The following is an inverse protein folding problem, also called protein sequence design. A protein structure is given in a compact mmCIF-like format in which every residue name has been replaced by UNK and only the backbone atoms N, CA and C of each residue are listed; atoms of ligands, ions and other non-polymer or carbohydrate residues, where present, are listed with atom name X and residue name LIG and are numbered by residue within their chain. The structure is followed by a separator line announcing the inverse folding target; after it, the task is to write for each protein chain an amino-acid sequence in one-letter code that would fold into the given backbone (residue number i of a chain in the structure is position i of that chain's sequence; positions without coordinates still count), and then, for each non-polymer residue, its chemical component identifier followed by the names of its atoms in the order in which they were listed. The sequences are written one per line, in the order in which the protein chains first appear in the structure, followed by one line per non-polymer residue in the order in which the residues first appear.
data_IF_364537004035
#
_entry.id   IF_364537004035
#
_cell.length_a   1.000
_cell.length_b   1.000
_cell.length_c   1.000
_cell.angle_alpha   90.00
_cell.angle_beta   90.00
_cell.angle_gamma   90.00
#
_symmetry.space_group_name_H-M   'P 1'
#
loop_
_entity.id
_entity.type
_entity.pdbx_description
1 polymer ?
#
# COMPACT_ATOMS: atom_id res chain seq x y z
N UNK A 1 4.30 -9.99 2.36
CA UNK A 1 4.68 -9.00 1.77
C UNK A 1 6.02 -9.35 2.83
N UNK A 2 7.45 -9.27 1.61
CA UNK A 2 8.71 -9.12 2.58
C UNK A 2 9.20 -7.89 3.60
N UNK A 3 9.69 -7.45 4.08
CA UNK A 3 9.51 -6.57 5.24
C UNK A 3 11.05 -6.24 5.00
N UNK A 4 11.16 -4.85 5.05
CA UNK A 4 12.80 -4.28 5.52
C UNK A 4 13.35 -4.53 4.02
N UNK A 5 12.86 -4.91 3.24
CA UNK A 5 13.58 -5.20 1.67
C UNK A 5 13.34 -4.21 0.64
N UNK A 6 13.95 -3.44 0.56
CA UNK A 6 14.62 -2.67 -0.47
C UNK A 6 14.51 -2.64 -2.01
N UNK A 7 13.11 -2.54 -2.99
CA UNK A 7 12.91 -3.07 -4.31
C UNK A 7 14.10 -2.62 -5.32
N UNK A 8 15.03 -1.79 -5.25
CA UNK A 8 15.61 -1.41 -6.37
C UNK A 8 17.09 -1.73 -5.39
N UNK A 9 17.67 -2.43 -4.54
CA UNK A 9 18.55 -3.14 -3.43
C UNK A 9 18.08 -4.77 -3.48
N UNK A 10 16.98 -5.22 -3.31
CA UNK A 10 17.35 -6.77 -2.45
C UNK A 10 16.48 -7.46 -3.04
N UNK A 11 16.17 -8.48 -3.05
CA UNK A 11 14.75 -9.09 -3.43
C UNK A 11 13.70 -9.18 -2.64
N UNK A 12 12.51 -9.09 -3.20
CA UNK A 12 11.60 -8.83 -2.71
C UNK A 12 10.40 -9.59 -3.20
N UNK A 13 9.68 -9.57 -2.13
CA UNK A 13 8.59 -10.88 -2.43
C UNK A 13 7.22 -10.70 -2.00
N UNK A 14 6.38 -10.65 -2.69
CA UNK A 14 5.00 -10.88 -2.53
C UNK A 14 4.05 -12.39 -2.56
N UNK A 15 3.10 -12.05 -1.61
CA UNK A 15 1.55 -13.42 -2.10
C UNK A 15 0.30 -12.16 -1.99
N UNK A 16 -0.01 -12.25 -3.32
CA UNK A 16 -0.92 -11.84 -3.62
C UNK A 16 -2.12 -12.18 -3.95
N UNK A 17 -3.51 -12.24 -3.25
CA UNK A 17 -4.97 -12.76 -4.00
C UNK A 17 -5.17 -12.58 -4.72
N UNK A 18 -5.54 -13.74 -5.83
CA UNK A 18 -5.91 -13.23 -7.22
C UNK A 18 -7.43 -13.32 -7.48
N UNK A 19 -7.59 -11.93 -8.12
CA UNK A 19 -9.22 -11.22 -7.80
C UNK A 19 -10.10 -11.84 -8.34
N UNK A 20 -10.54 -13.35 -7.82
CA UNK A 20 -11.84 -14.02 -7.91
C UNK A 20 -12.67 -14.46 -7.12
N UNK A 21 -11.98 -14.89 -5.75
CA UNK A 21 -12.34 -14.24 -4.28
C UNK A 21 -11.01 -13.49 -3.38
N UNK A 22 -11.49 -12.57 -2.20
CA UNK A 22 -10.85 -12.28 -1.24
C UNK A 22 -10.15 -13.40 -0.64
N UNK A 23 -10.66 -14.37 -0.36
CA UNK A 23 -10.09 -15.50 0.41
C UNK A 23 -9.22 -16.82 -0.70
N UNK A 24 -8.95 -16.48 -1.84
CA UNK A 24 -8.43 -17.14 -2.98
C UNK A 24 -6.59 -16.82 -3.25
N UNK A 25 -6.00 -17.04 -2.02
CA UNK A 25 -4.59 -16.68 -2.59
C UNK A 25 -4.04 -17.33 -4.01
N UNK A 26 -3.33 -17.06 -4.60
CA UNK A 26 -2.59 -17.07 -5.19
C UNK A 26 -1.18 -16.69 -6.40
N UNK A 27 -0.99 -15.61 -6.20
CA UNK A 27 0.09 -15.27 -7.26
C UNK A 27 1.56 -15.11 -5.86
N UNK A 28 2.55 -15.45 -6.45
CA UNK A 28 4.08 -15.24 -5.76
C UNK A 28 4.93 -14.27 -6.98
N UNK A 29 5.07 -12.90 -6.38
CA UNK A 29 5.76 -12.31 -7.22
C UNK A 29 7.14 -11.96 -6.55
N UNK A 30 8.22 -12.50 -7.56
CA UNK A 30 9.71 -12.22 -6.97
C UNK A 30 10.48 -11.91 -8.01
N UNK A 31 10.44 -10.31 -7.49
CA UNK A 31 11.86 -9.19 -7.95
C UNK A 31 12.96 -9.95 -7.57
N UNK A 32 13.83 -10.39 -8.31
CA UNK A 32 15.37 -10.56 -8.56
C UNK A 32 16.28 -9.37 -8.98
N UNK A 33 17.21 -9.07 -7.67
CA UNK A 33 18.09 -8.22 -8.37
C UNK A 33 19.30 -9.43 -9.21
N UNK A 34 19.77 -8.99 -10.54
CA UNK A 34 20.44 -9.78 -11.16
C UNK A 34 21.99 -9.52 -10.78
N UNK A 35 22.67 -10.31 -9.57
CA UNK A 35 24.12 -10.05 -9.22
C UNK A 35 24.52 -11.89 -9.86
N UNK A 36 23.82 -11.87 -10.77
CA UNK A 36 24.35 -13.35 -10.96
C UNK A 36 25.11 -13.61 -12.62
N UNK A 37 25.71 -12.56 -13.28
CA UNK A 37 26.27 -13.16 -14.50
C UNK A 37 26.04 -12.77 -15.65
N UNK A 38 25.91 -12.06 -16.11
CA UNK A 38 25.70 -11.29 -17.63
C UNK A 38 26.64 -10.49 -17.94
N UNK A 39 27.75 -10.96 -18.94
CA UNK A 39 28.90 -9.92 -19.65
C UNK A 39 28.42 -8.50 -19.38
N UNK A 40 28.93 -7.64 -19.40
CA UNK A 40 29.29 -6.19 -19.45
C UNK A 40 28.63 -5.77 -20.61
N UNK A 41 27.61 -4.91 -20.92
CA UNK A 41 27.49 -4.10 -22.25
C UNK A 41 28.35 -3.06 -22.68
N UNK A 42 28.99 -2.83 -24.21
CA UNK A 42 29.37 -1.70 -24.06
C UNK A 42 29.17 -0.58 -23.53
N UNK A 43 30.31 0.00 -23.19
CA UNK A 43 29.89 1.74 -22.97
C UNK A 43 29.44 2.40 -24.25
N UNK A 44 28.58 3.34 -23.41
CA UNK A 44 27.41 3.90 -23.88
C UNK A 44 26.13 3.35 -23.79
N UNK A 45 25.59 2.99 -22.43
CA UNK A 45 24.39 3.60 -22.16
C UNK A 45 24.10 3.77 -20.87
N UNK A 46 23.41 4.58 -19.92
CA UNK A 46 23.24 4.79 -18.64
C UNK A 46 21.97 4.51 -18.24
N UNK A 47 21.74 3.05 -18.63
CA UNK A 47 20.46 3.09 -17.72
C UNK A 47 20.70 1.46 -17.54
N UNK A 48 21.27 0.95 -16.30
CA UNK A 48 21.84 -0.56 -15.45
C UNK A 48 19.74 -1.00 -15.04
N UNK A 49 19.05 -1.99 -16.14
CA UNK A 49 17.84 -2.62 -15.78
C UNK A 49 18.44 -3.66 -14.88
N UNK A 50 18.04 -3.81 -13.97
CA UNK A 50 19.00 -4.61 -13.36
C UNK A 50 17.75 -5.86 -12.23
N UNK A 51 16.55 -5.63 -12.67
CA UNK A 51 15.42 -6.80 -11.67
C UNK A 51 14.75 -7.47 -12.70
N UNK A 52 14.46 -8.49 -12.45
CA UNK A 52 13.85 -9.69 -13.06
C UNK A 52 12.60 -9.88 -12.41
N UNK A 53 11.13 -9.74 -13.12
CA UNK A 53 9.86 -10.47 -11.91
C UNK A 53 9.69 -11.48 -12.77
N UNK A 54 9.32 -12.77 -11.38
CA UNK A 54 9.37 -13.57 -11.35
C UNK A 54 7.76 -14.20 -11.38
N UNK A 55 6.75 -14.06 -12.15
CA UNK A 55 5.32 -14.31 -11.43
C UNK A 55 5.38 -15.70 -11.39
N UNK A 56 4.45 -16.30 -10.34
CA UNK A 56 4.23 -17.54 -9.80
C UNK A 56 2.87 -17.81 -9.40
N UNK A 57 2.10 -18.16 -10.38
CA UNK A 57 0.19 -19.35 -10.35
C UNK A 57 0.91 -19.90 -9.55
N UNK A 58 0.04 -20.35 -8.03
CA UNK A 58 -0.19 -20.97 -7.22
C UNK A 58 -1.08 -22.35 -7.67
N UNK A 59 -1.93 -21.63 -8.20
CA UNK A 59 -3.05 -22.15 -8.23
C UNK A 59 -3.09 -22.67 -9.60
N UNK A 60 -2.04 -22.94 -10.84
CA UNK A 60 -2.24 -23.64 -11.26
C UNK A 60 -1.79 -25.04 -11.15
N UNK A 61 -2.65 -25.80 -12.11
CA UNK A 61 -2.56 -27.21 -11.89
C UNK A 61 -1.17 -27.81 -11.78
N UNK A 62 -0.05 -27.20 -12.09
CA UNK A 62 1.38 -28.53 -12.43
C UNK A 62 2.27 -27.51 -11.07
N UNK A 63 1.40 -26.80 -10.18
CA UNK A 63 1.92 -26.69 -8.78
C UNK A 63 1.06 -27.32 -7.80
N UNK A 64 0.85 -28.35 -8.04
CA UNK A 64 0.28 -29.37 -6.82
C UNK A 64 1.66 -30.50 -6.54
N UNK A 65 1.47 -30.28 -5.46
CA UNK A 65 2.43 -31.18 -5.02
C UNK A 65 3.26 -32.46 -5.49
N UNK A 66 4.03 -32.50 -5.85
CA UNK A 66 4.88 -33.56 -6.91
C UNK A 66 5.12 -33.12 -8.53
N UNK A 67 3.86 -32.22 -8.44
CA UNK A 67 4.09 -31.38 -10.07
C UNK A 67 5.52 -31.09 -10.44
N UNK A 68 5.61 -30.85 -11.95
CA UNK A 68 6.99 -30.45 -12.34
C UNK A 68 6.82 -29.30 -12.61
N UNK A 69 6.47 -28.34 -12.16
CA UNK A 69 6.43 -26.83 -11.96
C UNK A 69 6.59 -26.58 -10.49
N UNK A 70 6.00 -27.33 -9.69
CA UNK A 70 6.16 -27.34 -8.39
C UNK A 70 7.80 -27.61 -7.64
N UNK A 71 8.16 -29.32 -8.40
CA UNK A 71 9.52 -29.49 -8.22
C UNK A 71 10.47 -28.71 -8.84
N UNK A 72 10.06 -28.10 -9.68
CA UNK A 72 11.50 -26.98 -10.28
C UNK A 72 11.30 -25.70 -9.37
N UNK A 73 10.28 -25.18 -9.40
CA UNK A 73 10.29 -23.96 -7.86
C UNK A 73 10.95 -24.42 -6.72
N UNK A 74 10.34 -25.59 -5.99
CA UNK A 74 11.09 -26.10 -4.74
C UNK A 74 12.53 -26.40 -4.56
N UNK A 75 13.34 -26.52 -5.94
CA UNK A 75 14.84 -26.81 -6.32
C UNK A 75 15.15 -25.08 -6.15
N UNK A 76 14.51 -24.06 -6.80
CA UNK A 76 15.09 -22.73 -7.42
C UNK A 76 14.98 -22.50 -5.71
N UNK A 77 14.31 -22.34 -5.02
CA UNK A 77 14.07 -21.64 -3.84
C UNK A 77 14.91 -22.77 -2.60
N UNK A 78 15.18 -23.48 -2.53
CA UNK A 78 16.25 -24.42 -1.59
C UNK A 78 17.75 -24.60 -2.03
N UNK A 79 17.78 -23.99 -3.68
CA UNK A 79 19.26 -24.76 -3.99
C UNK A 79 19.98 -23.93 -4.42
N UNK A 80 19.23 -22.59 -5.31
CA UNK A 80 19.85 -21.48 -6.46
C UNK A 80 19.23 -20.25 -5.64
N UNK A 81 18.36 -19.74 -4.92
CA UNK A 81 17.86 -18.93 -3.77
C UNK A 81 17.85 -18.62 -2.68
N UNK A 82 19.04 -17.92 -2.11
CA UNK A 82 19.43 -17.92 -1.03
C UNK A 82 18.17 -17.03 -0.41
N UNK A 83 17.15 -17.13 -0.70
CA UNK A 83 16.21 -15.94 0.13
C UNK A 83 15.55 -16.33 1.44
N UNK A 84 16.05 -15.40 2.34
CA UNK A 84 16.24 -15.24 3.45
C UNK A 84 15.47 -13.91 4.35
N UNK A 85 14.01 -13.95 4.08
CA UNK A 85 14.06 -12.49 4.59
C UNK A 85 12.66 -12.59 5.48
N UNK A 86 12.61 -11.60 6.04
CA UNK A 86 11.07 -11.50 7.39
C UNK A 86 10.08 -11.36 6.70
N UNK A 87 8.71 -11.57 6.82
CA UNK A 87 7.79 -11.38 6.07
C UNK A 87 6.55 -10.95 7.08
N UNK A 88 5.85 -10.10 6.66
CA UNK A 88 4.57 -9.23 7.09
C UNK A 88 3.38 -10.26 6.60
N UNK A 89 3.04 -10.70 7.52
CA UNK A 89 1.70 -11.68 7.29
C UNK A 89 0.27 -11.30 7.88
N UNK A 90 -0.42 -11.49 7.16
CA UNK A 90 -1.81 -11.03 7.83
C UNK A 90 -3.30 -12.12 7.38
N UNK A 91 -3.97 -12.97 7.91
CA UNK A 91 -4.53 -14.00 7.43
C UNK A 91 -5.88 -13.68 7.79
N UNK A 92 -6.97 -13.90 6.88
CA UNK A 92 -8.31 -13.62 7.43
C UNK A 92 -8.84 -15.00 8.12
N UNK A 93 -9.02 -14.93 9.19
CA UNK A 93 -9.80 -15.89 10.16
C UNK A 93 -11.26 -15.45 9.48
N UNK A 94 -11.53 -16.81 8.49
CA UNK A 94 -13.13 -16.97 8.06
C UNK A 94 -13.52 -17.67 9.40
N UNK A 95 -15.23 -17.52 9.34
CA UNK A 95 -15.85 -18.29 10.30
C UNK A 95 -15.02 -19.50 11.67
N UNK A 96 -14.27 -20.18 10.64
CA UNK A 96 -14.14 -21.71 11.09
C UNK A 96 -12.46 -21.21 11.16
N UNK A 97 -12.08 -21.18 12.95
CA UNK A 97 -10.53 -21.42 12.99
C UNK A 97 -9.66 -22.33 12.39
N UNK A 98 -9.61 -21.90 11.41
CA UNK A 98 -8.34 -22.86 10.53
C UNK A 98 -7.31 -23.18 11.66
N UNK A 99 -6.97 -24.13 12.39
CA UNK A 99 -6.10 -24.05 13.32
C UNK A 99 -4.23 -24.47 12.76
N UNK A 100 -4.28 -24.41 11.58
CA UNK A 100 -3.29 -25.36 10.40
C UNK A 100 -2.44 -23.98 10.64
N UNK A 101 -1.89 -22.94 11.23
CA UNK A 101 -1.70 -22.02 10.67
C UNK A 101 -0.15 -21.82 12.06
N UNK A 102 -0.41 -22.02 13.01
CA UNK A 102 -0.19 -22.25 14.68
C UNK A 102 1.68 -23.20 13.96
N UNK A 103 0.67 -24.37 13.90
CA UNK A 103 2.29 -25.45 13.76
C UNK A 103 3.10 -25.08 12.84
N UNK A 104 2.63 -24.46 11.74
CA UNK A 104 3.85 -23.60 10.89
C UNK A 104 4.68 -22.48 11.39
N UNK A 105 3.72 -21.56 11.87
CA UNK A 105 4.96 -20.18 12.63
C UNK A 105 5.51 -20.68 13.73
N UNK A 106 5.11 -21.92 14.41
CA UNK A 106 5.85 -22.41 15.32
C UNK A 106 7.37 -22.96 15.48
N UNK A 107 7.98 -22.86 13.77
CA UNK A 107 9.31 -23.36 13.73
C UNK A 107 10.21 -21.69 13.33
N UNK A 108 9.20 -20.98 13.47
CA UNK A 108 10.07 -19.48 13.34
C UNK A 108 9.48 -18.53 14.08
N UNK A 109 10.87 -17.53 14.70
CA UNK A 109 10.43 -16.57 15.42
C UNK A 109 9.31 -15.68 14.90
N UNK A 110 8.07 -15.12 15.30
CA UNK A 110 6.93 -14.29 15.24
C UNK A 110 6.80 -13.51 16.24
N UNK A 111 5.66 -12.37 16.01
CA UNK A 111 5.56 -11.80 17.26
C UNK A 111 4.30 -10.89 16.41
N UNK A 112 3.03 -11.50 16.74
CA UNK A 112 1.45 -10.60 16.61
C UNK A 112 1.94 -8.98 16.87
N UNK A 113 1.47 -8.29 15.40
CA UNK A 113 1.46 -6.72 15.91
C UNK A 113 -0.24 -6.36 15.81
N UNK A 114 -0.36 -5.21 16.04
CA UNK A 114 -1.50 -4.41 16.06
C UNK A 114 -1.36 -3.46 15.36
N UNK A 115 -1.87 -2.70 14.41
CA UNK A 115 -2.14 -1.42 13.75
C UNK A 115 -1.76 -0.42 15.07
N UNK A 116 -0.93 0.44 14.48
CA UNK A 116 -0.99 2.01 15.20
C UNK A 116 -2.02 2.84 15.14
N UNK A 117 -2.69 3.02 16.25
CA UNK A 117 -3.81 4.21 16.40
C UNK A 117 -3.75 5.73 16.87
N UNK A 118 -3.35 6.56 15.98
CA UNK A 118 -3.12 8.36 15.89
C UNK A 118 -4.53 9.24 16.18
N UNK A 119 -4.74 9.65 17.00
CA UNK A 119 -5.97 10.44 16.75
C UNK A 119 -5.74 11.90 17.31
N UNK A 120 -5.91 13.14 16.38
CA UNK A 120 -5.85 14.36 16.58
C UNK A 120 -7.27 14.85 16.38
N UNK A 121 -7.33 15.65 17.67
CA UNK A 121 -8.60 16.51 17.45
C UNK A 121 -8.12 18.29 17.21
N UNK A 122 -8.39 18.46 15.98
CA UNK A 122 -8.15 19.60 14.99
C UNK A 122 -9.69 20.92 15.60
N UNK A 123 -9.36 21.75 16.14
CA UNK A 123 -9.92 23.33 16.36
C UNK A 123 -9.89 23.87 15.38
N UNK A 124 -10.83 25.08 15.13
CA UNK A 124 -10.36 26.34 14.15
C UNK A 124 -9.82 25.69 13.05
N UNK A 125 -10.14 24.85 12.12
CA UNK A 125 -9.74 24.19 10.97
C UNK A 125 -10.22 25.24 9.85
N UNK A 126 -8.97 26.31 9.04
CA UNK A 126 -9.63 26.01 7.72
C UNK A 126 -9.64 25.17 7.13
N UNK A 127 -10.83 25.04 6.55
CA UNK A 127 -10.99 24.43 5.82
C UNK A 127 -11.35 25.03 4.15
N UNK A 128 -11.22 24.27 3.10
CA UNK A 128 -11.71 24.94 1.55
C UNK A 128 -12.88 24.61 1.15
N UNK A 129 -13.16 25.22 0.67
CA UNK A 129 -14.86 24.55 -0.36
C UNK A 129 -14.57 22.97 -1.27
N UNK A 130 -14.17 21.87 -0.18
CA UNK A 130 -14.27 20.68 -1.20
C UNK A 130 -14.94 20.00 -2.49
N UNK A 131 -15.88 21.35 -2.71
CA UNK A 131 -16.85 20.88 -3.97
C UNK A 131 -16.21 21.88 -5.33
N UNK A 132 -15.90 22.68 -4.74
CA UNK A 132 -15.03 23.94 -6.01
C UNK A 132 -13.73 23.71 -5.90
N UNK A 133 -12.51 23.66 -5.11
CA UNK A 133 -11.49 23.15 -4.37
C UNK A 133 -11.22 21.92 -5.91
N UNK A 134 -9.64 22.96 -6.32
CA UNK A 134 -9.13 21.47 -7.56
C UNK A 134 -8.29 20.64 -6.75
N UNK A 135 -8.36 19.17 -7.55
CA UNK A 135 -7.60 18.48 -6.40
C UNK A 135 -6.60 18.45 -6.23
N UNK A 136 -5.55 19.50 -6.52
CA UNK A 136 -4.04 18.93 -6.47
C UNK A 136 -3.98 19.84 -4.99
N UNK A 137 -4.50 21.27 -4.93
CA UNK A 137 -4.70 21.78 -3.98
C UNK A 137 -5.47 21.48 -2.70
N UNK A 138 -6.47 20.66 -2.69
CA UNK A 138 -7.26 19.84 -1.81
C UNK A 138 -6.43 18.72 -1.32
N UNK A 139 -5.62 18.03 -2.26
CA UNK A 139 -4.77 16.86 -1.65
C UNK A 139 -3.56 17.49 -0.94
N UNK A 140 -2.64 18.25 -1.49
CA UNK A 140 -1.56 19.51 -0.93
C UNK A 140 -2.12 19.69 0.61
N UNK A 141 -3.37 20.90 0.51
CA UNK A 141 -3.92 21.12 1.62
C UNK A 141 -4.35 19.67 3.01
N UNK A 142 -4.91 18.46 2.18
CA UNK A 142 -5.30 17.14 3.24
C UNK A 142 -3.59 16.56 3.88
N UNK A 143 -2.50 16.98 3.02
CA UNK A 143 -1.38 16.10 3.40
C UNK A 143 -0.75 17.21 4.63
N UNK A 144 -1.01 19.03 4.39
CA UNK A 144 -0.92 19.52 5.39
C UNK A 144 -1.38 19.39 6.58
N UNK A 145 -2.63 19.18 6.93
CA UNK A 145 -3.16 19.01 7.64
C UNK A 145 -2.84 17.91 8.32
N UNK A 146 -2.63 16.13 8.08
CA UNK A 146 -2.39 15.41 8.58
C UNK A 146 -0.69 15.57 9.31
N UNK A 147 0.07 16.03 8.25
CA UNK A 147 1.24 16.60 8.83
C UNK A 147 1.65 17.50 9.67
N UNK A 148 0.50 18.05 10.13
CA UNK A 148 0.37 19.30 11.64
C UNK A 148 1.04 20.65 10.87
N UNK A 149 0.78 20.54 9.81
CA UNK A 149 1.83 21.66 9.21
C UNK A 149 0.80 23.03 9.62
N UNK A 150 0.75 24.20 10.45
CA UNK A 150 0.16 25.42 10.37
C UNK A 150 0.80 26.30 10.57
N UNK A 151 0.67 27.40 10.05
CA UNK A 151 1.38 28.70 9.92
C UNK A 151 1.40 29.36 11.22
N UNK A 152 0.86 28.89 12.50
CA UNK A 152 0.90 29.65 13.99
C UNK A 152 2.54 28.94 14.04
N UNK A 153 3.38 28.64 13.49
CA UNK A 153 4.84 28.75 14.42
C UNK A 153 5.31 29.66 14.40
N UNK A 154 5.91 30.49 15.49
CA UNK A 154 7.02 31.11 15.14
C UNK A 154 8.81 31.00 15.07
N UNK A 155 8.90 29.72 14.45
CA UNK A 155 10.23 29.11 14.54
C UNK A 155 10.64 28.36 12.86
N UNK A 156 9.53 28.65 12.19
CA UNK A 156 9.68 28.24 10.85
C UNK A 156 8.35 28.85 9.79
N UNK A 157 8.90 29.39 8.80
CA UNK A 157 7.75 29.86 8.12
C UNK A 157 7.01 29.05 6.76
N UNK A 158 6.13 28.35 7.32
CA UNK A 158 5.19 27.58 6.26
C UNK A 158 4.35 28.59 5.21
N UNK A 159 5.07 28.31 3.99
CA UNK A 159 4.08 28.85 2.82
C UNK A 159 2.64 28.41 2.20
N UNK A 160 2.85 26.74 3.03
CA UNK A 160 1.32 25.88 2.69
C UNK A 160 0.13 26.58 3.07
N UNK A 161 -0.60 27.69 2.75
CA UNK A 161 -2.14 28.15 2.63
C UNK A 161 -3.41 27.37 2.79
N UNK A 162 -4.37 27.21 2.93
CA UNK A 162 -5.95 26.93 3.04
C UNK A 162 -5.85 27.04 1.38
N UNK A 163 -6.89 27.03 0.53
CA UNK A 163 -7.22 26.82 -0.70
C UNK A 163 -8.66 27.96 -0.56
N UNK A 164 -8.69 29.00 -1.03
CA UNK A 164 -10.04 30.00 -1.41
C UNK A 164 -10.97 29.32 -2.61
N UNK A 165 -12.15 29.49 -2.56
CA UNK A 165 -12.47 29.93 -0.77
C UNK A 165 -12.82 29.18 0.23
N UNK A 166 -12.22 29.77 1.57
CA UNK A 166 -12.28 28.94 2.69
C UNK A 166 -13.64 29.08 3.69
N UNK A 167 -13.46 28.27 4.67
CA UNK A 167 -14.58 28.26 5.79
C UNK A 167 -13.88 27.89 7.05
N UNK A 168 -13.91 28.39 7.70
CA UNK A 168 -13.41 28.06 9.41
C UNK A 168 -14.50 26.86 9.30
N UNK A 169 -13.50 25.70 10.17
CA UNK A 169 -13.96 24.24 11.21
C UNK A 169 -13.98 24.97 12.86
N UNK A 170 -14.87 24.61 13.16
CA UNK A 170 -15.15 24.62 14.57
C UNK A 170 -14.25 23.38 15.56
N UNK A 171 -14.44 21.97 14.60
CA UNK A 171 -13.94 20.68 15.14
C UNK A 171 -13.46 19.85 13.81
N UNK A 172 -12.67 19.13 13.73
CA UNK A 172 -12.72 17.82 12.92
C UNK A 172 -11.48 16.89 13.73
N UNK A 173 -11.44 15.51 13.14
CA UNK A 173 -10.90 14.66 13.85
C UNK A 173 -10.21 13.68 13.10
N UNK A 174 -8.62 14.20 12.65
CA UNK A 174 -7.75 13.54 12.23
C UNK A 174 -7.40 11.90 13.03
N UNK A 175 -7.41 10.93 12.18
CA UNK A 175 -7.23 9.96 12.69
C UNK A 175 -6.62 8.81 11.75
N UNK A 176 -4.92 8.11 12.16
CA UNK A 176 -4.11 7.80 11.11
C UNK A 176 -3.52 6.03 12.01
N UNK A 177 -3.77 5.60 10.86
CA UNK A 177 -3.73 4.16 11.08
C UNK A 177 -2.68 3.85 10.66
N UNK A 178 -1.26 3.05 10.51
CA UNK A 178 -0.21 2.39 10.76
C UNK A 178 0.04 0.93 10.94
N UNK A 179 0.01 0.47 9.44
CA UNK A 179 0.37 -1.35 9.63
C UNK A 179 -0.23 -1.88 8.59
N UNK A 180 -0.04 -3.25 8.63
CA UNK A 180 -0.39 -3.94 7.62
C UNK A 180 -2.09 -4.43 7.71
N UNK A 181 -2.39 -3.20 6.93
CA UNK A 181 -4.06 -3.15 7.16
C UNK A 181 -4.65 -4.05 5.65
N UNK A 182 -5.58 -4.88 5.98
CA UNK A 182 -5.57 -5.46 4.85
C UNK A 182 -7.30 -4.87 4.21
N UNK A 183 -7.45 -4.58 2.78
CA UNK A 183 -7.88 -4.27 1.93
C UNK A 183 -9.39 -4.28 2.62
N UNK A 184 -10.23 -5.57 3.10
CA UNK A 184 -11.39 -5.56 3.36
C UNK A 184 -11.37 -4.64 4.93
N UNK A 185 -10.77 -4.34 5.92
CA UNK A 185 -10.46 -3.48 7.13
C UNK A 185 -10.77 -2.34 6.39
N UNK A 186 -9.92 -1.66 5.15
CA UNK A 186 -10.39 -0.38 5.28
C UNK A 186 -11.50 0.03 4.69
N UNK A 187 -12.67 -0.81 3.68
CA UNK A 187 -13.53 -1.36 3.17
C UNK A 187 -14.80 -1.16 4.25
N UNK A 188 -14.72 -1.88 5.31
CA UNK A 188 -15.31 -1.71 6.29
C UNK A 188 -15.16 -0.73 7.12
N UNK A 189 -14.22 0.50 7.24
CA UNK A 189 -14.03 1.72 7.57
C UNK A 189 -15.13 2.40 6.97
N UNK A 190 -14.51 2.58 5.28
CA UNK A 190 -15.36 3.57 4.61
C UNK A 190 -16.90 3.02 4.47
N UNK A 191 -17.57 1.95 4.79
CA UNK A 191 -18.65 1.37 4.79
C UNK A 191 -18.95 2.31 6.23
N UNK A 192 -18.85 1.96 7.34
CA UNK A 192 -19.08 2.85 8.58
C UNK A 192 -18.77 4.14 8.28
N UNK A 193 -17.59 5.12 8.10
CA UNK A 193 -17.43 6.44 7.51
C UNK A 193 -19.03 6.66 7.14
N UNK A 194 -19.61 6.05 6.04
CA UNK A 194 -20.55 6.26 4.87
C UNK A 194 -22.05 6.38 5.91
N UNK A 195 -22.31 5.24 6.65
CA UNK A 195 -23.60 5.23 7.11
C UNK A 195 -23.37 6.31 8.81
N UNK A 196 -22.46 6.72 9.06
CA UNK A 196 -22.66 7.80 10.32
C UNK A 196 -22.07 9.42 9.73
N UNK A 197 -22.85 9.50 8.39
CA UNK A 197 -22.50 10.28 8.24
C UNK A 197 -23.56 11.86 8.64
N UNK A 198 -23.48 12.29 9.42
CA UNK A 198 -24.35 13.48 9.83
C UNK A 198 -24.46 14.71 8.25
N UNK A 199 -25.67 16.05 9.23
CA UNK A 199 -25.78 16.37 7.50
C UNK A 199 -24.67 17.66 7.75
N UNK A 200 -24.64 17.83 6.46
CA UNK A 200 -23.51 19.22 6.23
C UNK A 200 -22.05 18.37 6.52
N UNK A 201 -22.21 17.11 7.15
CA UNK A 201 -20.51 16.12 6.62
C UNK A 201 -19.88 15.41 5.83
N UNK A 202 -18.59 15.51 6.07
CA UNK A 202 -17.81 14.71 4.99
C UNK A 202 -16.62 14.38 6.07
N UNK A 203 -16.37 13.23 4.89
CA UNK A 203 -15.10 12.31 5.50
C UNK A 203 -13.95 11.95 4.04
N UNK A 204 -12.75 12.21 4.52
CA UNK A 204 -11.40 11.46 3.41
C UNK A 204 -11.07 10.79 4.15
N UNK A 205 -10.32 9.87 3.22
CA UNK A 205 -9.75 8.51 4.03
C UNK A 205 -8.34 8.53 2.63
N UNK A 206 -7.45 8.77 3.67
CA UNK A 206 -6.46 8.57 2.06
C UNK A 206 -5.62 7.40 2.66
N UNK A 207 -5.35 6.69 2.10
CA UNK A 207 -4.52 4.95 2.28
C UNK A 207 -3.30 5.07 1.28
N UNK A 208 -2.38 5.12 1.97
CA UNK A 208 -0.67 4.49 1.80
C UNK A 208 -0.25 3.64 1.22
N UNK A 209 0.49 3.06 -0.01
CA UNK A 209 0.51 1.70 0.13
C UNK A 209 2.13 1.71 0.47
N UNK A 210 2.21 0.18 0.44
CA UNK A 210 4.25 0.37 0.97
C UNK A 210 4.94 0.73 -0.24
N UNK A 211 6.11 1.33 0.40
CA UNK A 211 6.88 1.70 -0.71
C UNK A 211 8.07 0.88 -1.46
N UNK A 212 7.87 -0.48 -0.52
CA UNK A 212 9.02 -1.32 -1.40
C UNK A 212 7.73 -2.73 -1.71
N UNK A 213 6.63 -2.29 -1.95
CA UNK A 213 6.22 -3.35 -2.57
C UNK A 213 6.30 -3.94 -4.13
N UNK A 214 6.52 -4.71 -4.49
CA UNK A 214 6.70 -5.27 -5.68
C UNK A 214 5.55 -4.97 -6.63
N UNK A 215 4.27 -4.79 -6.42
CA UNK A 215 2.85 -5.02 -7.05
C UNK A 215 2.24 -3.95 -6.92
N UNK A 216 2.03 -2.77 -7.65
CA UNK A 216 1.36 -1.56 -7.91
C UNK A 216 -0.40 -2.17 -7.98
N UNK A 217 -0.78 -1.46 -8.36
CA UNK A 217 -2.32 -0.97 -9.03
C UNK A 217 -2.78 -2.62 -9.94
N UNK A 218 -3.91 -3.47 -9.25
CA UNK A 218 -4.44 -4.36 -10.89
C UNK A 218 -3.61 -5.28 -11.29
N UNK A 219 -2.23 -5.75 -10.44
CA UNK A 219 -1.56 -6.87 -10.75
C UNK A 219 0.13 -5.99 -11.41
N UNK A 220 -0.41 -4.85 -12.05
CA UNK A 220 0.70 -4.52 -12.61
C UNK A 220 2.07 -3.99 -11.68
N UNK A 221 3.13 -3.86 -12.01
CA UNK A 221 4.33 -3.83 -11.58
C UNK A 221 4.72 -2.59 -10.90
N UNK A 222 5.22 -2.29 -9.50
CA UNK A 222 5.45 -1.39 -9.14
C UNK A 222 7.19 -1.08 -9.78
N UNK A 223 6.88 0.66 -9.94
CA UNK A 223 8.29 1.47 -10.74
C UNK A 223 9.39 1.32 -9.73
N UNK A 224 10.88 1.34 -9.97
CA UNK A 224 11.89 0.82 -9.10
C UNK A 224 12.71 2.08 -9.28
N UNK A 225 12.10 3.28 -9.24
CA UNK A 225 12.90 4.82 -8.96
C UNK A 225 12.07 5.57 -7.97
N UNK A 226 13.65 6.35 -7.38
CA UNK A 226 13.27 7.33 -6.53
C UNK A 226 11.82 7.56 -6.30
N UNK A 227 11.06 7.20 -5.33
CA UNK A 227 9.83 7.64 -4.94
C UNK A 227 8.39 7.24 -5.27
N UNK A 228 8.20 6.68 -5.40
CA UNK A 228 7.13 5.79 -5.91
C UNK A 228 5.79 5.34 -5.09
N UNK A 229 5.51 6.22 -4.19
CA UNK A 229 4.32 6.05 -3.21
C UNK A 229 2.77 6.03 -4.00
N UNK A 230 2.53 4.92 -4.47
CA UNK A 230 0.87 4.69 -4.51
C UNK A 230 0.47 5.07 -3.40
N UNK A 231 -0.64 6.10 -3.35
CA UNK A 231 -2.01 6.32 -2.33
C UNK A 231 -3.36 6.69 -3.41
N UNK A 232 -4.18 6.65 -2.46
CA UNK A 232 -5.57 6.78 -2.91
C UNK A 232 -6.49 7.76 -1.83
N UNK A 233 -6.77 8.78 -2.62
CA UNK A 233 -7.86 9.14 -1.48
C UNK A 233 -9.30 9.14 -2.16
N UNK A 234 -9.78 8.95 -0.80
CA UNK A 234 -11.37 9.04 -0.80
C UNK A 234 -12.13 9.97 -0.18
N UNK A 235 -12.95 11.31 -1.34
CA UNK A 235 -13.32 12.04 -0.27
C UNK A 235 -14.97 11.91 -0.92
N UNK A 236 -15.63 12.06 0.89
CA UNK A 236 -17.09 11.33 0.93
C UNK A 236 -17.99 12.57 1.50
N UNK A 237 -18.79 12.40 0.54
CA UNK A 237 -20.11 13.59 0.74
C UNK A 237 -21.33 12.70 1.51
N UNK A 238 -22.28 14.06 2.10
CA UNK A 238 -23.81 13.17 2.67
C UNK A 238 -24.25 12.50 1.69
N UNK A 239 -24.87 13.13 0.06
CA UNK A 239 -25.34 13.09 -1.06
C UNK A 239 -25.23 11.90 -1.59
N UNK A 240 -24.01 10.55 -0.24
CA UNK A 240 -23.35 9.69 -1.43
C UNK A 240 -21.97 9.71 -2.39
N UNK A 241 -22.59 11.17 -2.82
CA UNK A 241 -20.88 11.41 -4.13
C UNK A 241 -19.90 10.97 -3.13
N UNK A 242 -18.81 10.84 -4.31
CA UNK A 242 -17.61 10.66 -3.56
C UNK A 242 -16.62 11.45 -4.94
N UNK A 243 -15.38 11.77 -4.09
CA UNK A 243 -13.99 11.77 -5.54
C UNK A 243 -12.97 10.65 -4.56
N UNK A 244 -12.84 10.26 -5.60
CA UNK A 244 -11.65 9.52 -6.11
C UNK A 244 -9.86 10.31 -6.10
N UNK A 245 -8.98 10.44 -5.89
CA UNK A 245 -7.64 10.91 -6.52
C UNK A 245 -7.08 9.68 -6.04
N UNK A 246 -6.29 8.86 -7.28
CA UNK A 246 -5.31 8.21 -7.59
C UNK A 246 -3.71 8.98 -7.85
N UNK A 247 -3.03 8.70 -7.05
CA UNK A 247 -1.89 8.76 -7.29
C UNK A 247 -0.72 7.49 -7.58
N UNK A 248 -0.08 8.22 -8.58
CA UNK A 248 0.83 6.42 -8.81
C UNK A 248 2.50 7.39 -9.26
N UNK A 249 3.32 6.60 -8.93
CA UNK A 249 4.24 6.69 -8.97
C UNK A 249 4.89 6.83 -10.74
N UNK A 250 5.85 7.73 -11.19
CA UNK A 250 6.52 8.28 -12.42
C UNK A 250 6.22 6.76 -13.07
N UNK A 251 6.48 5.56 -13.02
CA UNK A 251 6.51 4.23 -13.65
C UNK A 251 5.50 3.47 -13.38
N UNK A 252 4.67 3.61 -12.63
CA UNK A 252 3.47 2.91 -12.47
C UNK A 252 1.96 3.06 -13.36
N UNK A 253 1.07 2.13 -13.54
CA UNK A 253 -0.35 2.06 -13.89
C UNK A 253 -1.08 2.67 -13.60
N UNK A 254 -1.87 3.81 -13.73
CA UNK A 254 -2.96 4.03 -13.44
C UNK A 254 -4.39 3.15 -13.31
N UNK A 255 -4.74 2.54 -12.86
CA UNK A 255 -6.08 1.94 -12.84
C UNK A 255 -7.67 2.88 -13.52
N UNK A 256 -8.52 2.36 -14.19
CA UNK A 256 -9.57 3.49 -14.76
C UNK A 256 -10.24 3.85 -13.17
#
# INVERSE_FOLDING_TARGET
LSFRTRIDEENCVALTPNGKTSDDIISCLLLCSSDHGRPEPPAHSFVSVSSAVVEVDLMDRSMAPGGRAYLRLLKALRCHLNLRTDFLISHHAGEEQNPGSEPLLSRYDWSERRPEVCRRALRDLLCPDLRSCDPHSLLEWLGAVDAGCGNSSSTFLSSLVCPEPQRSLSGALSVSLCGLLRPQDVWRLVEQLRSQAEEDSWASVTVHGFTDSPVSWGEEEHGVLTGGETFYNLLMFQDHAYRLHLATGPQDACPP
#
